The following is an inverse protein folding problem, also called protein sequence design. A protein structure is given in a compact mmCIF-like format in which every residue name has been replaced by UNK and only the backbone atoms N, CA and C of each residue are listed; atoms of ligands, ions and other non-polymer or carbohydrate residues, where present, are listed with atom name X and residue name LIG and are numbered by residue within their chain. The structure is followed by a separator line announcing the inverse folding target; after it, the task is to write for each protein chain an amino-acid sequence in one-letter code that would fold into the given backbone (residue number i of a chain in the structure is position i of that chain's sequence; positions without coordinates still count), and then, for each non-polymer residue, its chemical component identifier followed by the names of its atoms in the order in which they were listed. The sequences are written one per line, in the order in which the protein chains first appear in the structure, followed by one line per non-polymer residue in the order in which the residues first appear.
data_IF_226727811586
#
_entry.id   IF_226727811586
#
_cell.length_a   1.000
_cell.length_b   1.000
_cell.length_c   1.000
_cell.angle_alpha   90.00
_cell.angle_beta   90.00
_cell.angle_gamma   90.00
#
_symmetry.space_group_name_H-M   'P 1'
#
loop_
_entity.id
_entity.type
_entity.pdbx_description
1 polymer ?
#
# COMPACT_ATOMS: atom_id res chain seq x y z
N UNK A 1 3.93 6.97 -6.83
CA UNK A 1 5.53 6.32 -7.69
C UNK A 1 6.21 5.48 -6.15
N UNK A 2 6.75 6.11 -5.24
CA UNK A 2 7.21 6.03 -4.26
C UNK A 2 6.38 5.29 -3.37
N UNK A 3 5.40 5.28 -3.27
CA UNK A 3 4.50 3.77 -2.91
C UNK A 3 4.64 2.17 -3.06
N UNK A 4 4.32 2.53 -4.59
CA UNK A 4 4.08 1.53 -5.53
C UNK A 4 5.44 1.03 -5.35
N UNK A 5 6.94 1.29 -5.68
CA UNK A 5 7.99 1.12 -5.69
C UNK A 5 8.71 0.29 -4.23
N UNK A 6 7.87 0.97 -3.35
CA UNK A 6 8.50 0.32 -1.40
C UNK A 6 7.66 -0.90 -1.65
N UNK A 7 6.44 -1.27 -1.94
CA UNK A 7 5.47 -2.06 -2.17
C UNK A 7 6.03 -3.26 -2.78
N UNK A 8 6.63 -2.74 -3.87
CA UNK A 8 7.32 -3.93 -5.06
C UNK A 8 8.44 -4.55 -4.37
N UNK A 9 9.45 -3.62 -3.37
CA UNK A 9 10.65 -4.36 -3.05
C UNK A 9 10.14 -4.94 -1.73
N UNK A 10 8.63 -4.91 -0.97
CA UNK A 10 8.64 -5.49 0.14
C UNK A 10 8.14 -6.94 -0.42
N UNK A 11 7.03 -7.14 -1.62
CA UNK A 11 7.23 -8.14 -2.22
C UNK A 11 7.95 -8.98 -2.81
N UNK A 12 9.14 -8.44 -2.79
CA UNK A 12 9.90 -9.74 -3.46
C UNK A 12 10.79 -9.78 -2.38
N UNK A 13 11.28 -9.29 -1.05
CA UNK A 13 11.94 -9.77 0.05
C UNK A 13 11.24 -10.63 0.61
N UNK A 14 9.88 -10.60 0.78
CA UNK A 14 9.24 -11.63 1.99
C UNK A 14 8.25 -12.30 1.01
N UNK A 15 8.91 -12.93 -0.75
CA UNK A 15 8.61 -14.04 -1.41
C UNK A 15 6.82 -14.17 -1.42
N UNK A 16 6.18 -12.72 -1.64
CA UNK A 16 4.66 -12.46 -1.63
C UNK A 16 3.62 -13.30 -2.80
N UNK A 17 3.37 -13.70 -2.49
CA UNK A 17 2.11 -14.49 -3.27
C UNK A 17 1.03 -13.75 -3.10
N UNK A 18 0.20 -12.87 -3.81
CA UNK A 18 -0.88 -12.66 -3.93
C UNK A 18 -1.79 -12.92 -5.34
N UNK A 19 -3.44 -12.84 -4.92
CA UNK A 19 -4.01 -12.80 -6.27
C UNK A 19 -4.17 -11.37 -6.73
N UNK A 20 -4.74 -10.57 -5.66
CA UNK A 20 -4.72 -9.22 -5.95
C UNK A 20 -4.30 -8.28 -6.23
N UNK A 21 -2.72 -8.51 -5.32
CA UNK A 21 -1.26 -7.78 -6.43
C UNK A 21 -0.42 -9.22 -7.32
N UNK A 22 -1.42 -9.86 -8.14
CA UNK A 22 -0.57 -10.35 -8.79
C UNK A 22 0.51 -10.10 -10.27
N UNK A 23 0.00 -9.18 -10.64
CA UNK A 23 0.36 -8.09 -11.33
C UNK A 23 1.84 -7.36 -10.82
N UNK A 24 1.76 -7.18 -9.39
CA UNK A 24 3.12 -6.86 -8.70
C UNK A 24 4.36 -7.59 -8.51
N UNK A 25 3.63 -9.26 -8.21
CA UNK A 25 3.73 -10.06 -8.04
C UNK A 25 4.83 -10.81 -9.11
N UNK A 26 4.39 -10.67 -10.09
CA UNK A 26 5.30 -11.16 -11.56
C UNK A 26 6.37 -10.63 -11.74
N UNK A 27 7.57 -11.13 -11.57
CA UNK A 27 9.02 -10.85 -11.62
C UNK A 27 9.23 -10.42 -13.34
N UNK A 28 7.83 -9.30 -14.39
CA UNK A 28 8.16 -8.52 -15.42
C UNK A 28 7.60 -7.18 -15.49
N UNK A 29 8.89 -6.98 -15.57
CA UNK A 29 8.85 -5.55 -15.80
C UNK A 29 7.79 -4.94 -16.56
N UNK A 30 7.20 -5.54 -17.26
CA UNK A 30 5.95 -5.01 -17.96
C UNK A 30 4.89 -4.98 -17.18
N UNK A 31 4.91 -6.25 -16.64
CA UNK A 31 3.38 -5.90 -15.65
C UNK A 31 3.03 -4.90 -14.61
N UNK A 32 4.58 -4.96 -14.20
CA UNK A 32 4.90 -3.85 -13.02
C UNK A 32 4.52 -2.79 -13.41
N UNK A 33 4.96 -2.09 -14.27
CA UNK A 33 4.45 -0.97 -15.00
C UNK A 33 3.02 -1.19 -15.62
N UNK A 34 2.56 -2.40 -16.04
CA UNK A 34 1.13 -1.98 -16.48
C UNK A 34 0.39 -2.03 -15.10
N UNK A 35 0.30 -2.85 -13.98
CA UNK A 35 -0.22 -2.23 -12.83
C UNK A 35 0.07 -1.10 -12.13
N UNK A 36 1.60 -0.09 -12.35
CA UNK A 36 1.48 1.14 -11.70
C UNK A 36 0.77 2.20 -12.32
N UNK A 37 0.66 1.64 -14.07
CA UNK A 37 -0.40 2.61 -14.88
C UNK A 37 -1.98 2.77 -14.63
N UNK A 38 -1.50 1.04 -14.70
CA UNK A 38 -3.59 1.56 -14.03
C UNK A 38 -3.77 2.03 -12.66
N UNK A 39 -2.72 1.90 -11.84
CA UNK A 39 -3.18 2.20 -10.28
C UNK A 39 -3.28 3.43 -10.14
N UNK A 40 -2.70 4.57 -11.18
CA UNK A 40 -2.12 5.94 -11.05
C UNK A 40 -3.65 6.28 -12.09
N UNK A 41 -3.74 5.98 -13.21
CA UNK A 41 -4.92 6.35 -13.88
C UNK A 41 -6.10 6.14 -12.90
N UNK A 42 -6.31 4.76 -12.32
CA UNK A 42 -7.59 4.80 -11.19
C UNK A 42 -7.83 5.80 -10.08
N UNK A 43 -5.86 6.20 -9.59
CA UNK A 43 -6.39 6.89 -8.26
C UNK A 43 -6.53 8.32 -8.82
N UNK A 44 -6.19 8.62 -10.14
CA UNK A 44 -6.53 10.06 -10.55
C UNK A 44 -7.84 10.12 -10.88
N UNK A 45 -8.78 9.67 -11.20
CA UNK A 45 -10.17 9.50 -11.60
C UNK A 45 -10.53 9.39 -10.17
N UNK A 46 -10.73 8.35 -9.41
CA UNK A 46 -10.79 8.21 -8.18
C UNK A 46 -10.85 9.98 -7.47
N UNK A 47 -9.56 10.54 -7.21
CA UNK A 47 -9.46 11.53 -6.70
C UNK A 47 -10.18 13.37 -7.30
N UNK A 48 -9.72 13.33 -8.57
CA UNK A 48 -11.17 13.88 -9.68
C UNK A 48 -12.15 14.38 -8.75
N UNK A 49 -13.51 12.93 -8.82
CA UNK A 49 -14.68 12.51 -8.38
C UNK A 49 -14.32 12.71 -7.16
N UNK A 50 -13.39 12.86 -6.08
CA UNK A 50 -13.59 13.15 -4.63
C UNK A 50 -13.17 14.66 -4.28
N UNK A 51 -12.43 15.05 -5.16
CA UNK A 51 -12.34 16.99 -5.15
C UNK A 51 -13.73 17.34 -5.64
N UNK A 52 -13.94 16.48 -6.29
CA UNK A 52 -15.63 17.36 -7.02
C UNK A 52 -16.59 17.68 -5.99
N UNK A 53 -16.38 16.71 -4.80
CA UNK A 53 -17.71 16.69 -3.74
C UNK A 53 -16.88 17.23 -2.32
N UNK A 54 -15.92 16.89 -2.09
CA UNK A 54 -14.77 17.42 -1.06
C UNK A 54 -14.01 17.75 -0.99
N UNK A 55 -13.63 18.52 -2.25
CA UNK A 55 -12.31 19.61 -2.15
C UNK A 55 -11.32 19.13 -2.46
N UNK A 56 -10.03 19.80 -1.59
CA UNK A 56 -8.66 19.39 -1.52
C UNK A 56 -8.71 18.09 -0.52
N UNK A 57 -9.45 18.10 0.21
CA UNK A 57 -9.73 16.74 1.57
C UNK A 57 -9.95 15.49 0.62
N UNK A 58 -10.88 15.88 -0.53
CA UNK A 58 -10.61 14.39 -1.43
C UNK A 58 -10.00 13.78 -1.72
N UNK A 59 -8.78 14.34 -1.85
CA UNK A 59 -7.10 13.96 -2.42
C UNK A 59 -6.93 13.44 -1.08
N UNK A 60 -6.92 13.61 -0.08
CA UNK A 60 -6.19 13.30 0.99
C UNK A 60 -7.13 12.04 1.06
N UNK A 61 -8.35 11.54 1.18
CA UNK A 61 -9.18 10.56 1.38
C UNK A 61 -8.97 9.26 0.25
N UNK A 62 -9.05 10.02 -1.09
CA UNK A 62 -8.11 9.05 -2.05
C UNK A 62 -7.04 8.30 -1.74
N UNK A 63 -5.82 9.20 -1.36
CA UNK A 63 -4.51 8.69 -0.72
C UNK A 63 -4.80 7.28 0.21
N UNK A 64 -5.05 8.39 1.35
CA UNK A 64 -5.59 7.02 2.08
C UNK A 64 -6.27 5.67 1.68
N UNK A 65 -7.01 5.82 0.90
CA UNK A 65 -8.10 4.37 0.61
C UNK A 65 -7.01 3.43 -0.43
N UNK A 66 -6.31 4.30 -1.11
CA UNK A 66 -5.14 3.56 -1.83
C UNK A 66 -3.76 3.09 -1.19
N UNK A 67 -3.80 3.84 -0.40
CA UNK A 67 -2.22 3.37 0.45
C UNK A 67 -3.07 2.54 1.60
N UNK A 68 -3.86 2.48 2.06
CA UNK A 68 -4.51 1.30 2.79
C UNK A 68 -4.47 0.37 2.21
N UNK A 69 -5.58 0.30 1.34
CA UNK A 69 -5.94 -0.65 0.37
C UNK A 69 -3.89 -1.70 -0.30
N UNK A 70 -2.96 -1.07 -0.39
CA UNK A 70 -1.76 -1.68 -0.96
C UNK A 70 -1.10 -2.32 -0.03
N UNK A 71 -0.77 -1.78 1.05
CA UNK A 71 -0.23 -1.81 2.42
C UNK A 71 -1.11 -2.60 3.17
N UNK A 72 -2.26 -3.17 2.78
CA UNK A 72 -3.27 -4.02 4.10
C UNK A 72 -2.97 -5.44 3.00
N UNK A 73 -3.20 -5.53 1.72
CA UNK A 73 -3.10 -6.87 1.32
C UNK A 73 -1.47 -6.96 1.09
N UNK A 74 -0.45 -6.34 1.39
CA UNK A 74 0.93 -6.83 1.38
C UNK A 74 1.16 -6.98 2.85
N UNK A 75 0.48 -6.33 3.60
CA UNK A 75 1.18 -6.46 5.00
C UNK A 75 0.46 -7.78 5.74
N UNK A 76 -0.86 -8.35 4.99
CA UNK A 76 -1.64 -9.49 5.63
C UNK A 76 -0.43 -10.51 4.90
N UNK A 77 -0.13 -10.40 3.43
CA UNK A 77 0.37 -11.32 3.04
C UNK A 77 1.89 -11.75 3.42
N UNK A 78 2.64 -10.66 4.15
CA UNK A 78 4.02 -10.47 4.89
C UNK A 78 3.58 -11.60 6.06
N UNK A 79 2.23 -11.07 6.90
CA UNK A 79 1.99 -12.42 7.86
C UNK A 79 2.42 -13.96 8.18
N UNK A 80 1.62 -14.17 6.74
CA UNK A 80 1.71 -15.57 6.15
C UNK A 80 3.13 -16.14 5.86
N UNK A 81 3.83 -15.20 5.48
CA UNK A 81 5.47 -15.62 4.48
C UNK A 81 6.31 -16.11 5.69
N UNK A 82 6.99 -17.32 5.62
CA UNK A 82 8.32 -17.79 6.09
C UNK A 82 9.40 -16.93 6.57
N UNK A 83 9.87 -16.38 5.86
CA UNK A 83 10.79 -15.24 6.67
C UNK A 83 10.27 -14.25 7.42
N UNK A 84 8.78 -14.10 7.57
CA UNK A 84 8.69 -12.68 8.67
C UNK A 84 8.30 -13.83 9.80
N UNK A 85 7.65 -15.36 9.75
CA UNK A 85 7.06 -16.38 10.77
C UNK A 85 9.23 -16.78 11.43
N UNK A 86 10.24 -16.99 10.64
CA UNK A 86 11.12 -16.72 11.31
C UNK A 86 11.73 -15.93 11.72
N UNK A 87 11.29 -14.57 11.41
CA UNK A 87 12.22 -13.64 12.25
C UNK A 87 11.25 -13.01 13.68
N UNK A 88 10.26 -13.19 13.30
CA UNK A 88 9.37 -13.03 14.56
C UNK A 88 8.64 -14.09 15.69
N UNK A 89 9.34 -15.32 15.13
CA UNK A 89 9.47 -16.67 16.19
C UNK A 89 8.28 -17.24 15.44
N UNK A 90 8.36 -18.68 15.32
CA UNK A 90 7.93 -19.69 15.31
C UNK A 90 6.56 -19.73 16.07
N UNK A 91 6.58 -19.55 17.67
CA UNK A 91 5.92 -19.63 18.41
C UNK A 91 4.81 -18.45 18.57
N UNK A 92 4.74 -17.54 18.04
CA UNK A 92 3.68 -16.58 17.49
C UNK A 92 2.37 -17.12 16.89
N UNK A 93 1.25 -16.93 17.83
CA UNK A 93 -0.03 -17.17 16.87
C UNK A 93 -0.40 -16.71 15.42
N UNK A 94 -1.28 -17.05 14.50
CA UNK A 94 -1.23 -16.50 13.82
C UNK A 94 -1.93 -15.30 14.24
N UNK A 95 -3.11 -15.14 14.94
CA UNK A 95 -4.17 -14.18 14.65
C UNK A 95 -3.03 -12.92 15.62
N UNK A 96 -2.47 -12.73 16.25
CA UNK A 96 -0.61 -11.64 16.85
C UNK A 96 -0.11 -11.37 15.78
N UNK A 97 0.50 -12.13 14.25
CA UNK A 97 1.28 -11.69 13.90
C UNK A 97 0.41 -11.25 12.49
N UNK A 98 -1.48 -11.01 12.97
CA UNK A 98 -1.65 -10.65 11.61
C UNK A 98 -2.56 -9.51 12.09
N UNK A 99 -2.43 -9.14 13.56
CA UNK A 99 -2.82 -8.21 14.40
C UNK A 99 -1.19 -7.10 14.45
N UNK A 100 -0.03 -7.16 14.26
CA UNK A 100 1.12 -7.04 14.06
C UNK A 100 1.38 -6.22 12.59
N UNK A 101 1.24 -7.07 11.88
CA UNK A 101 1.27 -6.42 9.99
C UNK A 101 0.00 -5.34 10.42
N UNK A 102 -1.10 -5.61 11.00
CA UNK A 102 -2.82 -4.60 10.74
C UNK A 102 -2.00 -3.52 11.62
N UNK A 103 -1.41 -3.21 12.60
CA UNK A 103 -0.57 -2.14 13.30
C UNK A 103 0.75 -1.54 12.68
N UNK A 104 1.40 -2.19 11.77
CA UNK A 104 2.63 -1.74 10.90
C UNK A 104 1.43 -1.01 9.60
N UNK A 105 0.86 -1.63 8.89
CA UNK A 105 0.01 -1.04 8.11
C UNK A 105 -0.63 0.14 8.09
N UNK A 106 -1.67 0.23 9.62
CA UNK A 106 -2.07 1.59 9.79
C UNK A 106 -1.03 2.70 9.97
N UNK A 107 0.10 2.52 10.77
CA UNK A 107 1.07 3.47 10.75
C UNK A 107 1.46 3.79 9.27
N UNK A 108 2.05 2.62 8.64
CA UNK A 108 2.47 3.13 6.59
C UNK A 108 1.46 3.85 6.57
N UNK A 109 0.15 3.76 6.33
CA UNK A 109 -0.80 4.60 5.76
C UNK A 109 -0.95 5.74 6.05
N UNK A 110 -0.77 5.73 7.40
CA UNK A 110 -1.06 7.66 8.41
C UNK A 110 0.40 8.21 7.97
N UNK A 111 1.39 7.29 7.64
CA UNK A 111 2.54 8.08 7.46
C UNK A 111 2.33 9.13 6.33
N UNK A 112 2.00 8.06 5.13
CA UNK A 112 2.17 8.77 3.60
C UNK A 112 0.87 9.46 3.20
N UNK A 113 -0.11 9.30 4.13
CA UNK A 113 -1.69 10.28 4.10
C UNK A 113 -0.70 11.81 4.83
N UNK A 114 -0.04 11.99 5.85
CA UNK A 114 0.49 13.03 6.23
C UNK A 114 1.33 13.87 5.54
N UNK A 115 2.18 13.07 5.10
CA UNK A 115 3.25 13.35 3.80
C UNK A 115 2.04 14.42 2.90
N UNK A 116 1.21 13.49 2.25
CA UNK A 116 0.40 13.70 0.79
C UNK A 116 -0.13 15.33 1.10
N UNK A 117 -0.82 15.24 2.93
CA UNK A 117 -1.03 17.02 3.63
C UNK A 117 -0.41 17.47 3.48
N UNK A 118 1.50 17.23 3.86
CA UNK A 118 1.86 18.64 3.87
C UNK A 118 2.36 18.90 2.68
N UNK A 119 2.39 17.66 1.34
CA UNK A 119 2.94 18.84 -0.02
C UNK A 119 1.63 19.69 0.05
N UNK A 120 0.53 18.84 0.01
CA UNK A 120 -0.75 19.55 -0.58
C UNK A 120 -0.49 21.32 0.23
N UNK A 121 -0.48 21.52 1.21
CA UNK A 121 -0.50 22.48 2.75
C UNK A 121 0.48 23.68 1.94
N UNK A 122 2.40 22.88 1.49
CA UNK A 122 2.98 23.78 1.14
C UNK A 122 3.15 24.06 -0.32
N UNK A 123 2.08 23.59 -1.19
CA UNK A 123 1.80 24.02 -2.63
C UNK A 123 1.02 25.66 -2.25
N UNK A 124 0.83 25.83 -1.71
CA UNK A 124 -0.30 27.53 -1.10
C UNK A 124 -1.83 26.86 -1.34
N UNK A 125 -2.16 25.62 -1.43
CA UNK A 125 -3.34 25.39 -1.61
C UNK A 125 -4.08 24.70 -0.27
#
# INVERSE_FOLDING_TARGET
MLLIFLTIKLIKIFSIKSNALRLLCSNNLRNELLFTFYYICFFTVSSFVLIYFISYEGIQISNFIFSFFLFFETSIKIADSNIFIEWIGESLEKTFRYLIMFVICLNCTYFFTRITYQVIKSSGL
#
